data_IF_397626621297
#
_entry.id   IF_397626621297
#
_cell.length_a   1.000
_cell.length_b   1.000
_cell.length_c   1.000
_cell.angle_alpha   90.00
_cell.angle_beta   90.00
_cell.angle_gamma   90.00
#
_symmetry.space_group_name_H-M   'P 1'
#
loop_
_entity.id
_entity.type
_entity.pdbx_description
1 polymer ?
#
# COMPACT_ATOMS: atom_id res chain seq x y z
N UNK A 1 0.67 -10.18 -17.54
CA UNK A 1 0.17 -8.99 -18.85
C UNK A 1 1.04 -8.03 -19.17
N UNK A 2 1.32 -7.95 -20.14
CA UNK A 2 1.52 -6.48 -20.58
C UNK A 2 0.78 -5.09 -20.73
N UNK A 3 0.55 -4.17 -19.79
CA UNK A 3 -0.34 -2.96 -19.74
C UNK A 3 0.10 -2.29 -20.87
N UNK A 4 0.89 -1.93 -21.32
CA UNK A 4 1.55 -1.50 -22.47
C UNK A 4 0.17 -0.92 -23.42
N UNK A 5 0.19 0.16 -23.93
CA UNK A 5 -1.16 1.16 -25.02
C UNK A 5 -2.21 0.29 -24.66
N UNK A 6 -2.52 0.19 -23.05
CA UNK A 6 -4.15 -0.15 -22.72
C UNK A 6 -4.66 1.08 -22.28
N UNK A 7 -5.56 1.41 -22.58
CA UNK A 7 -6.75 2.66 -22.54
C UNK A 7 -6.92 2.25 -21.20
N UNK A 8 -6.80 3.71 -20.17
CA UNK A 8 -7.22 4.16 -19.18
C UNK A 8 -7.58 5.32 -18.56
N UNK A 9 -8.40 5.23 -17.57
CA UNK A 9 -9.92 6.16 -16.98
C UNK A 9 -9.44 6.64 -15.77
N UNK A 10 -8.68 8.38 -15.40
CA UNK A 10 -8.38 8.57 -14.01
C UNK A 10 -9.14 9.53 -13.57
N UNK A 11 -9.92 9.15 -12.67
CA UNK A 11 -11.46 10.17 -12.15
C UNK A 11 -10.77 12.11 -11.90
N UNK A 12 -9.60 12.31 -12.20
CA UNK A 12 -9.59 13.19 -11.78
C UNK A 12 -8.70 13.97 -13.43
N UNK A 13 -8.50 13.20 -14.07
CA UNK A 13 -7.38 13.45 -15.19
C UNK A 13 -7.60 13.01 -16.60
N UNK A 14 -8.89 12.25 -16.87
CA UNK A 14 -9.66 11.74 -17.98
C UNK A 14 -8.92 10.72 -18.21
N UNK A 15 -9.38 10.57 -19.65
CA UNK A 15 -8.77 9.56 -20.25
C UNK A 15 -7.06 9.25 -20.60
N UNK A 16 -6.13 8.37 -20.51
CA UNK A 16 -5.11 8.25 -20.86
C UNK A 16 -4.52 6.85 -21.01
N UNK A 17 -3.27 7.17 -21.32
CA UNK A 17 -3.04 5.48 -22.44
C UNK A 17 -1.43 4.96 -21.63
N UNK A 18 -1.45 3.83 -20.94
CA UNK A 18 -0.30 3.69 -20.48
C UNK A 18 1.01 3.33 -21.63
N UNK A 19 2.08 3.97 -21.76
CA UNK A 19 3.55 3.95 -22.19
C UNK A 19 3.95 3.25 -21.66
N UNK A 20 4.43 2.58 -19.96
CA UNK A 20 5.36 1.96 -19.86
C UNK A 20 4.79 1.23 -18.75
N UNK A 21 5.01 -0.02 -18.58
CA UNK A 21 4.20 -0.70 -17.43
C UNK A 21 5.90 -1.59 -16.95
N UNK A 22 5.80 -1.40 -15.40
CA UNK A 22 6.87 -2.13 -14.82
C UNK A 22 6.59 -2.37 -13.20
N UNK A 23 6.89 -4.07 -12.93
CA UNK A 23 6.16 -4.48 -11.79
C UNK A 23 5.65 -3.86 -10.53
N UNK A 24 6.07 -2.47 -10.52
CA UNK A 24 5.74 -1.59 -9.15
C UNK A 24 5.09 -0.34 -9.80
N UNK A 25 4.94 0.04 -11.06
CA UNK A 25 5.18 1.39 -11.41
C UNK A 25 4.54 1.24 -12.96
N UNK A 26 3.05 2.14 -13.49
CA UNK A 26 2.69 2.05 -14.65
C UNK A 26 3.29 3.83 -15.06
N UNK A 27 3.43 3.77 -16.29
CA UNK A 27 3.80 5.37 -16.58
C UNK A 27 2.35 5.73 -17.82
N UNK A 28 1.44 6.35 -17.22
CA UNK A 28 0.22 7.29 -18.19
C UNK A 28 0.50 8.50 -18.89
N UNK A 29 0.31 8.18 -20.12
CA UNK A 29 0.04 9.57 -20.59
C UNK A 29 -1.22 10.11 -21.11
N UNK A 30 -1.68 10.57 -20.37
CA UNK A 30 -2.67 11.71 -20.52
C UNK A 30 -2.69 13.17 -21.76
N UNK A 31 -4.05 12.83 -21.65
CA UNK A 31 -3.97 14.43 -23.17
C UNK A 31 -3.63 15.54 -22.35
N UNK A 32 -3.34 16.37 -23.08
CA UNK A 32 -2.83 18.02 -22.73
C UNK A 32 -3.62 18.88 -22.23
N UNK A 33 -3.69 19.43 -20.81
CA UNK A 33 -2.33 20.13 -20.21
C UNK A 33 -1.51 19.01 -19.43
N UNK A 34 -1.88 17.76 -19.15
CA UNK A 34 -1.52 17.01 -18.18
C UNK A 34 -0.22 15.89 -18.41
N UNK A 35 -0.09 15.73 -19.59
CA UNK A 35 0.94 14.69 -20.00
C UNK A 35 1.37 13.59 -19.40
N UNK A 36 2.49 12.90 -19.58
CA UNK A 36 2.84 11.69 -18.64
C UNK A 36 3.16 11.94 -17.33
N UNK A 37 2.90 10.62 -16.79
CA UNK A 37 2.25 10.85 -14.94
C UNK A 37 2.64 8.97 -14.87
N UNK A 38 3.47 9.10 -13.65
CA UNK A 38 3.94 7.59 -13.24
C UNK A 38 3.19 7.19 -11.92
N UNK A 39 2.36 6.58 -11.94
CA UNK A 39 1.43 5.37 -10.44
C UNK A 39 2.14 4.69 -10.60
N UNK A 40 1.73 3.92 -9.28
CA UNK A 40 2.20 2.68 -8.39
C UNK A 40 1.03 1.66 -8.85
N UNK A 41 1.77 0.61 -9.51
CA UNK A 41 1.16 -0.82 -9.52
C UNK A 41 1.11 -1.65 -8.76
N UNK A 42 0.43 -2.33 -8.18
CA UNK A 42 -1.05 -2.39 -8.73
C UNK A 42 -2.26 -1.24 -8.15
N UNK A 43 -1.53 -0.66 -7.15
CA UNK A 43 -2.51 0.15 -5.88
C UNK A 43 -3.70 1.66 -6.72
N UNK A 44 -2.67 2.29 -7.69
CA UNK A 44 -3.58 3.55 -8.37
C UNK A 44 -4.77 2.88 -8.73
N UNK A 45 -4.77 1.48 -9.12
CA UNK A 45 -6.29 1.27 -10.18
C UNK A 45 -7.42 1.15 -9.34
N UNK A 46 -7.20 0.80 -8.27
CA UNK A 46 -8.26 1.35 -6.99
C UNK A 46 -8.86 2.11 -6.69
N UNK A 47 -7.81 3.06 -6.47
CA UNK A 47 -8.62 4.31 -6.28
C UNK A 47 -8.56 5.36 -6.92
N UNK A 48 -7.69 5.43 -8.23
CA UNK A 48 -7.59 6.43 -8.99
C UNK A 48 -7.50 6.54 -10.54
N UNK A 49 -7.31 4.94 -10.48
CA UNK A 49 -7.89 4.44 -12.13
C UNK A 49 -8.10 3.42 -12.41
N UNK A 50 -9.16 3.24 -13.76
CA UNK A 50 -9.79 2.41 -13.76
C UNK A 50 -9.18 1.70 -15.43
N UNK A 51 -8.68 0.08 -15.63
CA UNK A 51 -9.07 -0.01 -16.99
C UNK A 51 -10.05 0.39 -17.84
N UNK A 52 -10.16 0.20 -19.13
CA UNK A 52 -11.31 0.74 -19.79
C UNK A 52 -11.62 -0.92 -20.06
N UNK A 53 -10.90 -2.26 -20.48
CA UNK A 53 -11.27 -3.42 -20.51
C UNK A 53 -11.22 -4.45 -18.87
N UNK A 54 -12.89 -4.86 -18.87
CA UNK A 54 -13.25 -5.47 -17.67
C UNK A 54 -12.01 -6.31 -16.96
N UNK A 55 -11.71 -7.05 -18.46
CA UNK A 55 -11.04 -8.49 -18.01
C UNK A 55 -9.25 -8.17 -17.38
N UNK A 56 -8.94 -6.58 -18.14
CA UNK A 56 -7.61 -6.36 -17.48
C UNK A 56 -8.23 -6.01 -15.61
N UNK A 57 -8.83 -5.10 -15.78
CA UNK A 57 -9.71 -4.42 -14.55
C UNK A 57 -9.52 -5.83 -13.30
N UNK A 58 -10.25 -6.98 -13.87
CA UNK A 58 -10.52 -7.51 -12.85
C UNK A 58 -9.14 -8.53 -12.53
N UNK A 59 -7.76 -8.62 -13.23
CA UNK A 59 -6.92 -8.67 -13.29
C UNK A 59 -5.85 -8.06 -12.38
N UNK A 60 -6.06 -7.23 -12.26
CA UNK A 60 -5.46 -5.91 -11.65
C UNK A 60 -5.62 -6.25 -10.35
N UNK A 61 -7.37 -5.54 -9.91
CA UNK A 61 -7.83 -5.75 -9.02
C UNK A 61 -7.43 -7.26 -8.19
N UNK A 62 -7.56 -8.86 -8.44
CA UNK A 62 -7.01 -9.74 -8.18
C UNK A 62 -5.81 -9.92 -7.46
N UNK A 63 -5.02 -9.30 -8.31
CA UNK A 63 -3.48 -8.74 -7.92
C UNK A 63 -3.45 -8.28 -6.53
N UNK A 64 -4.25 -6.53 -6.58
CA UNK A 64 -4.09 -5.82 -5.44
C UNK A 64 -4.62 -6.32 -4.16
N UNK A 65 -5.66 -7.19 -4.46
CA UNK A 65 -6.54 -7.84 -3.55
C UNK A 65 -5.54 -8.97 -2.85
N UNK A 66 -4.17 -9.51 -3.75
CA UNK A 66 -3.65 -10.89 -3.01
C UNK A 66 -2.28 -10.40 -2.21
N UNK A 67 -1.83 -8.69 -2.58
CA UNK A 67 -1.00 -8.08 -2.12
C UNK A 67 -1.61 -7.74 -0.75
N UNK A 68 -2.64 -6.98 -0.64
CA UNK A 68 -3.36 -6.17 0.34
C UNK A 68 -3.62 -7.28 1.77
N UNK A 69 -4.00 -8.62 1.39
CA UNK A 69 -4.00 -9.51 2.30
C UNK A 69 -2.94 -9.64 3.25
N UNK A 70 -1.65 -9.91 2.24
CA UNK A 70 -0.77 -9.84 2.73
C UNK A 70 0.06 -8.86 4.07
N UNK A 71 -0.35 -7.19 3.37
CA UNK A 71 -0.14 -6.30 4.05
C UNK A 71 -0.96 -6.21 5.46
N UNK A 72 -1.75 -6.84 5.05
CA UNK A 72 -2.85 -6.67 6.50
C UNK A 72 -2.72 -7.32 7.26
N UNK A 73 -2.43 -9.18 6.94
CA UNK A 73 -1.49 -9.59 7.79
C UNK A 73 0.00 -9.61 8.57
N UNK A 74 0.44 -8.77 7.30
CA UNK A 74 1.82 -8.01 8.06
C UNK A 74 1.76 -7.04 9.33
N UNK A 75 0.46 -6.17 8.82
CA UNK A 75 0.26 -5.61 10.28
C UNK A 75 -0.24 -5.85 11.14
N UNK A 76 -1.12 -6.69 11.20
CA UNK A 76 -2.03 -7.46 12.30
C UNK A 76 -0.90 -8.03 13.41
N UNK A 77 0.13 -8.61 12.67
CA UNK A 77 1.45 -9.49 13.43
C UNK A 77 2.39 -8.34 14.16
N UNK A 78 2.41 -7.06 13.09
CA UNK A 78 3.23 -5.94 13.91
C UNK A 78 2.39 -5.33 15.16
N UNK A 79 1.04 -5.27 14.99
CA UNK A 79 0.52 -4.74 15.97
C UNK A 79 0.41 -5.51 17.26
N UNK A 80 0.41 -7.00 17.32
CA UNK A 80 0.24 -7.84 18.28
C UNK A 80 1.57 -7.62 19.17
N UNK A 81 2.81 -7.94 18.12
CA UNK A 81 4.13 -7.41 18.92
C UNK A 81 4.91 -6.15 19.23
N UNK A 82 4.03 -4.65 18.84
CA UNK A 82 4.02 -3.96 19.31
C UNK A 82 3.33 -3.84 21.12
N UNK A 83 2.11 -4.14 21.13
CA UNK A 83 1.33 -4.37 22.07
C UNK A 83 1.84 -5.12 23.03
N UNK A 84 2.51 -6.85 22.96
CA UNK A 84 3.30 -7.50 23.94
C UNK A 84 4.34 -6.64 23.89
N UNK A 85 5.31 -6.35 23.12
CA UNK A 85 6.33 -5.24 23.42
C UNK A 85 6.32 -4.01 24.65
N UNK A 86 5.30 -3.48 24.53
CA UNK A 86 4.93 -2.31 25.21
C UNK A 86 4.44 -2.84 26.55
N UNK A 87 3.78 -3.95 26.87
CA UNK A 87 3.45 -4.70 28.09
C UNK A 87 4.73 -4.97 29.10
N UNK A 88 5.56 -5.70 28.11
CA UNK A 88 6.94 -6.04 28.64
C UNK A 88 7.82 -4.73 29.15
N UNK A 89 7.86 -3.89 28.34
CA UNK A 89 8.13 -2.49 28.78
C UNK A 89 7.59 -2.04 30.11
N UNK A 90 6.67 -2.08 30.08
CA UNK A 90 5.36 -1.61 31.58
C UNK A 90 6.06 -2.37 32.77
N UNK A 91 5.96 -3.30 32.55
CA UNK A 91 6.22 -4.40 33.79
C UNK A 91 7.98 -4.11 34.13
N UNK A 92 9.11 -4.06 33.09
CA UNK A 92 10.20 -4.00 33.43
C UNK A 92 10.27 -2.88 34.10
N UNK A 93 9.38 -1.42 33.46
CA UNK A 93 9.63 -0.23 34.50
C UNK A 93 8.67 -0.22 35.84
N UNK A 94 7.83 -1.16 36.04
CA UNK A 94 7.41 -1.16 37.55
C UNK A 94 7.82 -1.80 38.17
N UNK A 95 8.73 -3.03 37.72
CA UNK A 95 9.56 -3.57 38.75
C UNK A 95 11.09 -2.93 39.14
N UNK A 96 11.83 -2.22 38.26
CA UNK A 96 12.38 -0.92 38.62
C UNK A 96 12.48 -0.08 39.81
N UNK A 97 11.02 0.83 39.52
CA UNK A 97 10.52 1.51 40.46
C UNK A 97 10.78 0.80 42.00
N UNK A 98 10.43 -0.35 42.12
CA UNK A 98 9.93 -1.07 43.52
C UNK A 98 11.17 -1.56 43.70
N UNK A 99 12.32 -1.62 42.99
CA UNK A 99 13.55 -2.06 43.60
C UNK A 99 14.31 -0.84 43.99
N UNK A 100 14.22 0.61 43.33
CA UNK A 100 15.09 1.38 43.76
C UNK A 100 14.51 2.17 45.54
N UNK A 101 13.13 1.84 45.59
CA UNK A 101 12.54 2.62 46.79
C UNK A 101 12.81 1.41 48.49
N UNK A 102 13.58 0.25 48.16
CA UNK A 102 14.02 0.03 48.72
C UNK A 102 15.16 -0.57 49.64
N UNK A 103 15.58 0.42 48.71
CA UNK A 103 17.78 0.53 48.99
C UNK A 103 17.39 1.93 50.27
N UNK A 104 16.87 2.51 50.20
CA UNK A 104 16.76 4.35 50.95
C UNK A 104 16.33 3.99 52.16
N UNK A 105 16.46 2.94 52.73
CA UNK A 105 16.11 2.29 54.28
C UNK A 105 17.05 1.66 54.76
#
# INVERSE_FOLDING_TARGET
MELISQKVMHIRFGEGFVVSNTDNRIDVQFAEPLGQKGFTFPDAFVQHLWMHDPAVQEFVIAQYYQNQKQIEAEKQRQEEEREVAAEAARELAASKRKSSTKKKK
#
